data_IF_006284011306
#
_entry.id   IF_006284011306
#
_cell.length_a   1.000
_cell.length_b   1.000
_cell.length_c   1.000
_cell.angle_alpha   90.00
_cell.angle_beta   90.00
_cell.angle_gamma   90.00
#
_symmetry.space_group_name_H-M   'P 1'
#
loop_
_entity.id
_entity.type
_entity.pdbx_description
1 polymer ?
#
# COMPACT_ATOMS: atom_id res chain seq x y z
N UNK A 1 2.82 -23.43 57.78
CA UNK A 1 1.95 -23.93 57.27
C UNK A 1 0.68 -23.25 57.29
N UNK A 2 -0.36 -23.15 55.87
CA UNK A 2 -1.33 -21.98 55.99
C UNK A 2 -1.24 -20.33 55.19
N UNK A 3 0.20 -19.86 54.59
CA UNK A 3 -0.77 -19.16 53.87
C UNK A 3 -1.85 -18.56 53.02
N UNK A 4 -2.70 -17.77 53.68
CA UNK A 4 -4.13 -17.41 52.55
C UNK A 4 -3.53 -16.97 51.38
N UNK A 5 -4.17 -18.04 50.35
CA UNK A 5 -3.99 -17.45 48.77
C UNK A 5 -5.28 -16.67 48.69
N UNK A 6 -5.24 -15.19 48.68
CA UNK A 6 -6.13 -14.54 47.69
C UNK A 6 -6.68 -14.33 46.85
N UNK A 7 -7.32 -15.31 46.03
CA UNK A 7 -7.53 -15.35 44.54
C UNK A 7 -8.40 -13.87 44.29
N UNK A 8 -7.30 -13.01 44.06
CA UNK A 8 -7.77 -11.73 43.01
C UNK A 8 -8.36 -12.36 41.33
N UNK A 9 -9.09 -12.64 41.24
CA UNK A 9 -9.81 -12.38 40.08
C UNK A 9 -10.12 -11.33 39.49
N UNK A 10 -8.85 -10.48 38.56
CA UNK A 10 -8.82 -9.17 37.83
C UNK A 10 -9.19 -10.06 36.42
N UNK A 11 -10.10 -9.28 35.70
CA UNK A 11 -10.76 -9.69 34.28
C UNK A 11 -9.93 -8.84 33.81
N UNK A 12 -8.82 -9.68 32.65
CA UNK A 12 -7.99 -9.20 32.05
C UNK A 12 -9.01 -8.76 30.54
N UNK A 13 -9.38 -7.03 30.63
CA UNK A 13 -9.80 -6.75 29.70
C UNK A 13 -9.33 -6.25 28.84
N UNK A 14 -9.79 -6.46 27.24
CA UNK A 14 -8.81 -6.19 25.95
C UNK A 14 -8.96 -4.75 26.13
N UNK A 15 -8.08 -4.02 27.06
CA UNK A 15 -7.71 -2.91 26.74
C UNK A 15 -6.23 -2.24 26.40
N UNK A 16 -7.08 -2.47 24.74
CA UNK A 16 -5.57 -2.00 23.86
C UNK A 16 -4.25 -0.61 24.30
N UNK A 17 -2.90 -1.35 24.51
CA UNK A 17 -2.03 -0.57 24.96
C UNK A 17 -1.54 0.69 23.80
N UNK A 18 -2.24 1.82 25.00
CA UNK A 18 -1.82 3.31 23.92
C UNK A 18 -0.31 3.17 23.49
N UNK A 19 0.33 3.21 22.28
CA UNK A 19 1.80 3.28 21.68
C UNK A 19 2.65 4.40 21.76
N UNK A 20 2.77 4.23 22.95
CA UNK A 20 3.78 4.97 24.07
C UNK A 20 4.94 5.58 22.69
N UNK A 21 5.65 6.47 22.44
CA UNK A 21 6.24 6.69 21.18
C UNK A 21 7.61 6.42 21.77
N UNK A 22 7.73 4.96 21.82
CA UNK A 22 9.38 4.46 21.39
C UNK A 22 9.72 4.32 19.96
N UNK A 23 10.63 5.54 19.18
CA UNK A 23 10.44 5.79 18.39
C UNK A 23 11.89 4.39 17.39
N UNK A 24 12.06 3.27 17.88
CA UNK A 24 12.05 2.17 17.13
C UNK A 24 11.61 2.72 15.70
N UNK A 25 12.63 2.86 14.75
CA UNK A 25 12.06 2.96 13.35
C UNK A 25 12.26 1.22 13.21
N UNK A 26 11.59 0.81 13.39
CA UNK A 26 10.67 -0.93 12.99
C UNK A 26 10.74 -0.58 11.38
N UNK A 27 11.60 -0.56 10.46
CA UNK A 27 11.43 -0.61 9.03
C UNK A 27 10.16 -1.64 8.77
N UNK A 28 8.86 -1.17 8.38
CA UNK A 28 7.97 -2.00 8.06
C UNK A 28 8.41 -2.04 6.71
N UNK A 29 8.99 -3.58 6.63
CA UNK A 29 9.41 -4.78 5.68
C UNK A 29 8.12 -4.53 4.64
N UNK A 30 8.02 -3.42 3.10
CA UNK A 30 7.05 -3.49 3.21
C UNK A 30 6.62 -4.82 2.19
N UNK A 31 5.27 -5.05 2.57
CA UNK A 31 4.60 -5.95 2.41
C UNK A 31 4.42 -6.32 0.89
N UNK A 32 4.90 -7.18 -0.06
CA UNK A 32 4.71 -7.13 -1.58
C UNK A 32 2.89 -6.94 -2.13
N UNK A 33 3.07 -6.33 -2.65
CA UNK A 33 1.80 -5.88 -3.06
C UNK A 33 1.07 -7.38 -3.07
N UNK A 34 -0.24 -7.82 -2.68
CA UNK A 34 -0.80 -8.63 -3.28
C UNK A 34 -1.65 -8.72 -4.24
N UNK A 35 -1.46 -9.84 -5.16
CA UNK A 35 -1.80 -9.87 -6.81
C UNK A 35 -2.80 -9.30 -7.06
N UNK A 36 -4.25 -9.09 -6.44
CA UNK A 36 -5.37 -8.55 -6.50
C UNK A 36 -5.08 -6.85 -6.44
N UNK A 37 -4.31 -6.44 -5.77
CA UNK A 37 -3.85 -4.60 -5.88
C UNK A 37 -2.94 -4.32 -7.13
N UNK A 38 -2.39 -5.81 -7.40
CA UNK A 38 -1.36 -5.38 -8.84
C UNK A 38 -2.19 -5.14 -9.77
N UNK A 39 -3.50 -6.17 -9.76
CA UNK A 39 -3.90 -6.24 -11.04
C UNK A 39 -5.15 -5.25 -11.38
N UNK A 40 -5.87 -4.39 -10.04
CA UNK A 40 -5.98 -3.62 -10.09
C UNK A 40 -5.18 -1.44 -10.45
N UNK A 41 -4.17 -2.33 -10.12
CA UNK A 41 -2.87 -0.36 -10.49
C UNK A 41 -2.77 -1.11 -12.08
N UNK A 42 -2.60 -2.14 -12.90
CA UNK A 42 -2.38 -2.88 -13.91
C UNK A 42 -3.77 -2.37 -14.96
N UNK A 43 -4.94 -2.71 -14.38
CA UNK A 43 -6.01 -2.49 -15.12
C UNK A 43 -6.26 -0.30 -15.24
N UNK A 44 -5.90 -0.03 -14.36
CA UNK A 44 -6.06 1.64 -13.98
C UNK A 44 -5.27 2.32 -14.98
N UNK A 45 -3.79 1.77 -15.05
CA UNK A 45 -2.67 1.95 -15.90
C UNK A 45 -3.36 1.86 -17.41
N UNK A 46 -3.62 0.29 -17.55
CA UNK A 46 -4.01 0.24 -18.67
C UNK A 46 -5.25 1.36 -19.45
N UNK A 47 -5.94 1.57 -19.05
CA UNK A 47 -7.39 2.47 -18.70
C UNK A 47 -7.04 4.04 -18.89
N UNK A 48 -6.24 4.16 -18.20
CA UNK A 48 -5.73 5.52 -18.38
C UNK A 48 -4.86 5.46 -19.54
N UNK A 49 -3.94 5.12 -20.04
CA UNK A 49 -3.35 4.81 -20.62
C UNK A 49 -3.56 4.84 -22.53
N UNK A 50 -4.57 3.56 -22.59
CA UNK A 50 -5.52 3.84 -23.94
C UNK A 50 -6.67 4.83 -23.95
N UNK A 51 -6.62 5.59 -23.01
CA UNK A 51 -7.97 6.80 -23.37
C UNK A 51 -8.10 8.19 -24.37
N UNK A 52 -6.78 7.53 -25.27
CA UNK A 52 -6.77 7.95 -26.86
C UNK A 52 -7.02 9.55 -26.84
N UNK A 53 -7.71 10.13 -25.74
CA UNK A 53 -8.34 11.62 -25.92
C UNK A 53 -7.45 12.23 -26.24
N UNK A 54 -5.44 12.32 -25.60
CA UNK A 54 -4.56 13.56 -25.79
C UNK A 54 -3.69 12.82 -26.34
N UNK A 55 -3.56 13.39 -27.77
CA UNK A 55 -2.52 13.49 -28.43
C UNK A 55 -0.71 13.84 -27.91
N UNK A 56 0.01 13.45 -28.60
CA UNK A 56 1.30 13.49 -28.30
C UNK A 56 1.56 14.68 -26.91
N UNK A 57 2.37 14.31 -26.28
CA UNK A 57 2.14 14.98 -25.03
C UNK A 57 3.40 15.85 -24.42
N UNK A 58 2.82 17.48 -24.32
CA UNK A 58 4.10 18.13 -24.43
C UNK A 58 4.78 17.85 -22.83
N UNK A 59 4.46 17.21 -21.83
CA UNK A 59 5.13 16.32 -21.04
C UNK A 59 4.76 15.48 -20.19
N UNK A 60 5.36 14.48 -20.37
CA UNK A 60 5.02 12.64 -20.00
C UNK A 60 5.03 12.34 -18.71
N UNK A 61 5.43 13.03 -17.91
CA UNK A 61 6.25 13.52 -16.17
C UNK A 61 4.78 13.74 -16.14
N UNK A 62 3.99 14.30 -16.39
CA UNK A 62 2.69 15.37 -15.74
C UNK A 62 1.59 14.26 -15.75
N UNK A 63 1.54 13.79 -16.98
CA UNK A 63 0.35 12.37 -17.04
C UNK A 63 0.83 11.03 -15.99
N UNK A 64 2.08 10.94 -16.12
CA UNK A 64 2.62 9.70 -15.43
C UNK A 64 2.29 9.66 -13.90
N UNK A 65 1.89 11.11 -13.33
CA UNK A 65 1.94 12.01 -11.91
C UNK A 65 0.56 11.61 -11.92
N UNK A 66 -0.18 12.05 -13.24
CA UNK A 66 -1.92 12.05 -12.35
C UNK A 66 -2.72 10.46 -13.10
N UNK A 67 -1.89 9.48 -13.36
CA UNK A 67 -2.11 8.35 -13.44
C UNK A 67 -1.73 7.61 -12.24
N UNK A 68 -0.38 7.95 -11.66
CA UNK A 68 -0.40 7.45 -10.12
C UNK A 68 -0.81 7.57 -8.87
N UNK A 69 -1.62 9.19 -9.44
CA UNK A 69 -2.30 9.98 -8.43
C UNK A 69 -3.74 9.05 -8.35
N UNK A 70 -4.07 8.50 -9.61
CA UNK A 70 -5.32 7.43 -9.88
C UNK A 70 -5.08 6.51 -8.90
N UNK A 71 -4.35 5.86 -9.22
CA UNK A 71 -3.73 4.27 -8.24
C UNK A 71 -3.70 4.34 -7.05
N UNK A 72 -2.99 5.20 -6.40
CA UNK A 72 -3.09 5.67 -5.21
C UNK A 72 -4.63 5.91 -4.20
N UNK A 73 -5.42 6.64 -5.18
CA UNK A 73 -6.65 6.47 -4.68
C UNK A 73 -7.98 5.39 -4.99
N UNK A 74 -7.73 4.89 -6.05
CA UNK A 74 -7.96 3.73 -5.89
C UNK A 74 -7.67 2.26 -4.78
N UNK A 75 -6.19 1.86 -4.61
CA UNK A 75 -6.05 1.55 -3.29
C UNK A 75 -6.38 1.87 -2.34
N UNK A 76 -6.08 2.65 -1.90
CA UNK A 76 -7.11 3.48 -0.43
C UNK A 76 -8.69 3.50 -0.73
N UNK A 77 -9.19 3.70 -1.45
CA UNK A 77 -10.83 3.42 -1.07
C UNK A 77 -11.34 1.90 -1.43
N UNK A 78 -10.52 0.95 -2.00
CA UNK A 78 -11.06 -0.68 -2.06
C UNK A 78 -10.25 -1.46 -1.50
N UNK A 79 -9.33 -0.97 -1.16
CA UNK A 79 -8.34 -1.92 -0.15
C UNK A 79 -7.76 -1.12 1.22
N UNK A 80 -8.28 -0.02 1.28
CA UNK A 80 -7.91 0.56 3.00
C UNK A 80 -6.49 0.92 2.77
N UNK A 81 -5.50 0.26 1.49
CA UNK A 81 -4.20 0.53 1.59
C UNK A 81 -3.39 1.67 1.44
N UNK A 82 -2.45 1.77 2.27
CA UNK A 82 -1.45 2.86 1.85
C UNK A 82 -0.27 3.02 1.47
N UNK A 83 -0.35 2.80 0.06
CA UNK A 83 0.67 2.90 -0.80
C UNK A 83 1.58 4.23 -1.23
N UNK A 84 2.54 4.42 -1.52
CA UNK A 84 3.19 5.18 -1.67
C UNK A 84 3.41 5.27 -3.31
N UNK A 85 3.51 6.57 -4.10
CA UNK A 85 4.27 6.58 -5.10
C UNK A 85 4.93 6.52 -5.79
N UNK A 86 6.25 6.06 -5.30
CA UNK A 86 7.30 5.87 -5.09
C UNK A 86 7.47 3.88 -5.22
N UNK A 87 6.55 3.71 -4.19
CA UNK A 87 6.51 2.02 -4.67
C UNK A 87 6.01 1.80 -5.40
N UNK A 88 5.38 2.24 -6.07
CA UNK A 88 3.83 1.87 -6.95
C UNK A 88 5.05 2.21 -8.64
N UNK A 89 6.06 3.05 -8.25
CA UNK A 89 6.44 3.20 -9.47
C UNK A 89 7.64 2.35 -10.16
N UNK A 90 8.52 1.93 -8.67
CA UNK A 90 8.88 0.53 -8.69
C UNK A 90 8.51 -0.25 -9.18
N UNK A 91 7.36 -0.79 -8.78
CA UNK A 91 6.84 -2.06 -9.01
C UNK A 91 6.38 -2.25 -10.61
N UNK A 92 5.85 -0.74 -10.94
CA UNK A 92 5.54 -0.74 -12.61
C UNK A 92 6.72 -0.68 -13.61
N UNK A 93 8.02 -0.80 -12.87
CA UNK A 93 9.47 -0.52 -13.34
C UNK A 93 9.83 -1.95 -13.95
N UNK A 94 9.52 -2.66 -12.75
CA UNK A 94 9.90 -4.17 -12.47
C UNK A 94 8.75 -5.03 -13.20
N UNK A 95 7.88 -4.54 -13.39
CA UNK A 95 6.40 -5.45 -14.72
C UNK A 95 7.11 -5.06 -15.75
N UNK A 96 7.29 -3.61 -16.14
CA UNK A 96 7.84 -3.78 -17.50
C UNK A 96 8.75 -4.15 -18.30
N UNK A 97 10.27 -4.36 -17.10
CA UNK A 97 11.63 -4.51 -17.28
C UNK A 97 11.01 -6.58 -18.06
N UNK A 98 10.17 -7.06 -17.09
CA UNK A 98 9.26 -8.17 -17.19
C UNK A 98 9.30 -8.78 -18.71
N UNK A 99 7.83 -7.96 -19.46
CA UNK A 99 7.46 -7.60 -20.81
C UNK A 99 8.39 -7.31 -21.77
N UNK A 100 9.65 -7.15 -22.05
CA UNK A 100 10.63 -6.55 -22.80
C UNK A 100 11.39 -8.15 -23.03
N UNK A 101 11.54 -8.80 -21.42
CA UNK A 101 12.25 -9.77 -21.84
C UNK A 101 11.76 -11.32 -23.21
N UNK A 102 10.49 -11.36 -23.45
CA UNK A 102 9.66 -11.93 -24.38
C UNK A 102 9.81 -11.77 -25.46
#
# INVERSE_FOLDING_TARGET
>A
MAEKEQVHADSSNNERPEPRMSQSQRRFKASNMSFIEMVEMMDILKRADYNGKHGPYPNPNVRKAKIMTKVVKSLHRNFAVWRSKDQLRKHWSDLKLREQDQ
#
